data_IF_564690463957
#
_entry.id   IF_564690463957
#
_cell.length_a   1.000
_cell.length_b   1.000
_cell.length_c   1.000
_cell.angle_alpha   90.00
_cell.angle_beta   90.00
_cell.angle_gamma   90.00
#
_symmetry.space_group_name_H-M   'P 1'
#
loop_
_entity.id
_entity.type
_entity.pdbx_description
1 polymer ?
#
# COMPACT_ATOMS: atom_id res chain seq x y z
N UNK A 1 -25.88 -38.85 12.66
CA UNK A 1 -25.92 -37.48 13.17
C UNK A 1 -25.53 -36.36 12.01
N UNK A 2 -26.04 -36.00 11.60
CA UNK A 2 -25.75 -34.95 10.38
C UNK A 2 -24.76 -33.71 11.43
N UNK A 3 -23.72 -33.95 10.90
CA UNK A 3 -22.84 -32.81 11.53
C UNK A 3 -23.14 -31.43 10.66
N UNK A 4 -24.15 -30.94 10.69
CA UNK A 4 -25.23 -29.60 10.14
C UNK A 4 -24.02 -28.30 11.20
N UNK A 5 -23.28 -28.47 11.85
CA UNK A 5 -23.06 -27.37 12.51
C UNK A 5 -21.35 -27.70 12.98
N UNK A 6 -20.86 -26.39 12.29
CA UNK A 6 -19.30 -26.23 12.99
C UNK A 6 -19.26 -24.91 13.96
N UNK A 7 -18.32 -25.19 15.07
CA UNK A 7 -18.46 -24.43 15.98
C UNK A 7 -17.02 -23.73 16.16
N UNK A 8 -16.49 -22.12 15.48
CA UNK A 8 -15.47 -21.84 15.96
C UNK A 8 -14.93 -21.10 17.04
N UNK A 9 -13.72 -20.70 17.47
CA UNK A 9 -13.57 -19.69 18.49
C UNK A 9 -12.26 -19.14 17.43
N UNK A 10 -12.66 -17.64 16.78
CA UNK A 10 -11.54 -17.08 16.56
C UNK A 10 -10.56 -15.93 17.36
N UNK A 11 -9.45 -16.25 17.12
CA UNK A 11 -8.71 -15.62 18.27
C UNK A 11 -8.25 -14.04 17.36
N UNK A 12 -9.13 -12.69 18.04
CA UNK A 12 -8.97 -11.24 17.66
C UNK A 12 -7.62 -10.91 17.73
N UNK A 13 -7.28 -10.79 19.28
CA UNK A 13 -6.00 -10.36 20.04
C UNK A 13 -5.88 -10.52 21.06
N UNK A 14 -4.72 -10.20 21.83
CA UNK A 14 -4.73 -10.06 23.49
C UNK A 14 -4.84 -8.62 23.41
N UNK A 15 -5.56 -8.13 24.72
CA UNK A 15 -6.08 -6.78 25.12
C UNK A 15 -7.83 -6.82 25.11
N UNK A 16 -8.10 -5.78 25.48
CA UNK A 16 -9.28 -5.39 25.33
C UNK A 16 -9.21 -4.52 23.92
N UNK A 17 -10.12 -5.31 23.05
CA UNK A 17 -10.34 -4.57 20.90
C UNK A 17 -11.74 -3.02 21.21
N UNK A 18 -11.88 -2.11 21.09
CA UNK A 18 -12.66 -1.28 20.98
C UNK A 18 -14.04 -1.95 20.24
N UNK A 19 -14.18 -2.82 18.83
CA UNK A 19 -15.14 -3.31 18.44
C UNK A 19 -14.56 -3.89 17.16
N UNK A 20 -15.54 -4.93 16.59
CA UNK A 20 -15.22 -5.26 15.28
C UNK A 20 -16.21 -4.45 13.92
N UNK A 21 -15.38 -3.74 13.58
CA UNK A 21 -16.83 -3.20 11.86
C UNK A 21 -17.09 -3.63 10.83
N UNK A 22 -16.12 -4.57 10.75
CA UNK A 22 -17.00 -5.59 9.59
C UNK A 22 -16.25 -7.29 10.23
N UNK A 23 -16.93 -7.62 9.30
CA UNK A 23 -16.73 -9.53 8.91
C UNK A 23 -16.88 -9.55 7.50
N UNK A 24 -15.56 -10.39 7.25
CA UNK A 24 -15.29 -10.85 5.70
C UNK A 24 -15.66 -12.10 5.57
N UNK A 25 -16.07 -12.69 4.84
CA UNK A 25 -16.07 -14.11 4.43
C UNK A 25 -15.62 -14.49 3.30
N UNK A 26 -14.74 -15.28 2.70
CA UNK A 26 -14.17 -15.57 1.67
C UNK A 26 -13.94 -14.32 0.36
N UNK A 27 -13.19 -13.54 0.84
CA UNK A 27 -13.50 -12.02 0.13
C UNK A 27 -14.39 -11.30 0.26
N UNK A 28 -15.83 -11.52 1.17
CA UNK A 28 -16.88 -10.54 0.77
C UNK A 28 -17.80 -10.71 2.03
N UNK A 29 -17.87 -9.19 2.25
CA UNK A 29 -18.33 -8.46 3.25
C UNK A 29 -19.30 -9.27 3.47
N UNK A 30 -19.90 -10.11 5.03
CA UNK A 30 -20.72 -10.88 5.25
C UNK A 30 -22.01 -10.20 5.05
N UNK A 31 -22.63 -9.20 5.37
CA UNK A 31 -23.68 -8.79 5.21
C UNK A 31 -23.66 -7.97 3.88
N UNK A 32 -24.93 -9.04 3.73
CA UNK A 32 -25.59 -8.81 2.13
C UNK A 32 -25.40 -10.22 1.15
N UNK A 33 -24.00 -11.41 2.15
CA UNK A 33 -23.56 -12.07 1.17
C UNK A 33 -24.52 -13.57 0.77
N UNK A 34 -24.27 -14.04 0.19
CA UNK A 34 -24.56 -16.18 0.85
C UNK A 34 -24.76 -16.05 1.54
N UNK A 35 -23.22 -15.86 2.35
CA UNK A 35 -23.12 -16.65 3.69
C UNK A 35 -23.84 -16.16 4.87
N UNK A 36 -24.69 -14.55 4.68
CA UNK A 36 -25.40 -14.14 5.91
C UNK A 36 -26.22 -14.76 6.79
N UNK A 37 -27.04 -15.92 6.22
CA UNK A 37 -28.34 -16.99 7.09
C UNK A 37 -27.44 -18.22 7.34
N UNK A 38 -26.50 -18.50 7.25
CA UNK A 38 -25.47 -19.22 7.36
C UNK A 38 -24.36 -18.99 8.83
N UNK A 39 -24.25 -18.21 8.69
CA UNK A 39 -22.97 -17.15 9.97
C UNK A 39 -23.72 -16.90 11.07
N UNK A 40 -23.41 -17.61 12.07
CA UNK A 40 -23.86 -16.73 13.48
C UNK A 40 -22.47 -16.52 14.44
N UNK A 41 -22.65 -15.42 14.43
CA UNK A 41 -21.12 -14.91 15.51
C UNK A 41 -21.71 -13.98 16.81
N UNK A 42 -20.56 -14.29 17.89
CA UNK A 42 -20.97 -13.22 18.92
C UNK A 42 -19.39 -12.89 19.32
N UNK A 43 -19.03 -11.76 19.40
CA UNK A 43 -17.69 -10.85 19.93
C UNK A 43 -17.67 -10.89 21.19
N UNK A 44 -16.52 -11.13 21.54
CA UNK A 44 -16.09 -10.75 22.91
C UNK A 44 -14.92 -10.19 23.03
N UNK A 45 -14.78 -8.59 23.43
CA UNK A 45 -13.98 -7.64 23.46
C UNK A 45 -12.67 -7.95 24.30
N UNK A 46 -12.48 -8.98 24.90
CA UNK A 46 -11.41 -9.07 26.07
C UNK A 46 -11.20 -8.44 26.94
N UNK A 47 -12.44 -8.16 27.93
CA UNK A 47 -12.18 -7.36 28.75
C UNK A 47 -12.01 -8.44 30.15
N UNK A 48 -11.09 -8.34 31.13
CA UNK A 48 -10.75 -8.73 32.23
C UNK A 48 -11.34 -9.77 32.86
N UNK A 49 -13.01 -9.00 33.32
CA UNK A 49 -14.36 -9.82 33.76
C UNK A 49 -15.14 -10.68 33.04
N UNK A 50 -14.66 -10.81 31.61
CA UNK A 50 -15.91 -11.16 30.27
C UNK A 50 -15.92 -12.97 31.38
N UNK A 51 -17.22 -13.04 30.82
CA UNK A 51 -17.98 -14.36 30.96
C UNK A 51 -17.27 -15.48 29.92
N UNK A 52 -17.63 -16.43 30.20
CA UNK A 52 -17.62 -17.72 29.04
C UNK A 52 -18.76 -17.77 27.72
N UNK A 53 -18.85 -17.97 26.56
CA UNK A 53 -19.76 -17.77 25.60
C UNK A 53 -20.58 -18.96 25.68
N UNK A 54 -21.68 -18.60 26.15
CA UNK A 54 -23.14 -19.40 26.73
C UNK A 54 -23.28 -20.39 25.42
N UNK A 55 -23.49 -19.80 24.32
CA UNK A 55 -23.71 -20.51 22.85
C UNK A 55 -22.67 -21.27 22.83
N UNK A 56 -21.38 -21.28 23.11
CA UNK A 56 -20.60 -22.41 23.30
C UNK A 56 -20.93 -23.51 24.74
N UNK A 57 -20.95 -22.92 25.46
CA UNK A 57 -21.48 -24.19 27.11
C UNK A 57 -23.01 -24.49 26.70
N UNK A 58 -23.71 -24.36 25.80
CA UNK A 58 -24.44 -24.63 25.57
C UNK A 58 -24.57 -25.53 24.27
N UNK A 59 -23.95 -25.99 23.34
CA UNK A 59 -22.93 -26.39 21.61
C UNK A 59 -22.47 -27.74 22.41
N UNK A 60 -21.73 -27.41 23.50
CA UNK A 60 -20.27 -28.66 24.07
C UNK A 60 -20.35 -28.39 25.21
N UNK A 61 -20.41 -29.48 25.59
CA UNK A 61 -20.49 -29.91 27.44
C UNK A 61 -18.23 -29.96 27.71
N UNK A 62 -17.79 -29.53 26.88
CA UNK A 62 -16.30 -29.50 26.87
C UNK A 62 -16.12 -28.12 27.36
N UNK A 63 -16.93 -27.31 26.97
CA UNK A 63 -16.67 -25.40 27.09
C UNK A 63 -17.81 -25.17 28.38
N UNK A 64 -16.81 -24.73 29.73
CA UNK A 64 -17.81 -24.37 30.66
C UNK A 64 -17.56 -22.59 31.18
N UNK A 65 -18.38 -22.58 31.94
CA UNK A 65 -18.25 -20.95 33.25
C UNK A 65 -16.72 -20.61 33.03
N UNK A 66 -15.48 -21.48 33.40
CA UNK A 66 -14.23 -21.31 33.45
C UNK A 66 -13.79 -20.87 32.26
N UNK A 67 -14.29 -21.31 31.06
CA UNK A 67 -13.40 -20.69 29.62
C UNK A 67 -14.14 -19.76 29.52
N UNK A 68 -13.40 -18.69 30.32
CA UNK A 68 -13.43 -17.01 29.79
C UNK A 68 -12.87 -16.48 29.04
N UNK A 69 -11.50 -16.76 28.67
CA UNK A 69 -10.51 -16.57 27.52
C UNK A 69 -10.47 -14.61 27.96
N UNK A 70 -10.24 -14.62 29.66
CA UNK A 70 -9.67 -13.13 30.40
C UNK A 70 -9.20 -12.19 29.33
N UNK A 71 -9.01 -10.91 28.91
CA UNK A 71 -7.83 -10.31 28.46
C UNK A 71 -7.97 -11.06 27.21
N UNK A 72 -8.30 -11.54 26.42
CA UNK A 72 -8.08 -11.77 25.11
C UNK A 72 -9.69 -11.79 24.48
N UNK A 73 -9.83 -11.13 23.04
CA UNK A 73 -10.28 -10.99 22.74
C UNK A 73 -10.60 -12.15 21.44
N UNK A 74 -12.38 -12.40 21.40
CA UNK A 74 -12.57 -13.92 20.28
C UNK A 74 -13.65 -13.72 19.39
N UNK A 75 -13.81 -14.18 18.38
CA UNK A 75 -15.27 -14.41 17.99
C UNK A 75 -15.54 -15.83 18.06
N UNK A 76 -16.89 -15.77 18.86
CA UNK A 76 -17.35 -16.94 18.80
C UNK A 76 -18.19 -16.95 17.24
N UNK A 77 -17.99 -18.10 16.49
CA UNK A 77 -18.45 -18.37 14.96
C UNK A 77 -19.26 -19.82 15.05
N UNK A 78 -20.70 -19.70 14.37
CA UNK A 78 -21.27 -21.27 13.52
C UNK A 78 -20.97 -20.58 12.43
N UNK A 79 -21.23 -22.11 12.05
CA UNK A 79 -20.94 -22.37 10.55
C UNK A 79 -22.35 -23.31 10.35
N UNK A 80 -23.37 -22.85 9.72
CA UNK A 80 -25.10 -23.74 8.93
C UNK A 80 -24.13 -24.57 7.68
N UNK A 81 -24.26 -25.70 8.05
CA UNK A 81 -23.68 -26.33 6.54
C UNK A 81 -24.80 -26.18 5.58
N UNK A 82 -24.66 -25.81 4.50
CA UNK A 82 -25.91 -25.85 2.85
C UNK A 82 -24.42 -26.17 2.09
N UNK A 83 -24.73 -27.25 1.49
CA UNK A 83 -23.90 -27.88 -0.06
C UNK A 83 -23.98 -26.60 -1.09
N UNK A 84 -24.76 -25.73 -1.32
CA UNK A 84 -24.49 -24.56 -2.51
C UNK A 84 -23.68 -22.86 -1.87
N UNK A 85 -23.64 -23.18 -0.61
CA UNK A 85 -23.23 -21.72 -0.24
C UNK A 85 -21.74 -21.93 0.05
N UNK A 86 -21.74 -23.18 0.39
CA UNK A 86 -19.94 -24.11 1.09
C UNK A 86 -19.67 -25.19 -0.11
N UNK A 87 -19.46 -24.68 -0.79
CA UNK A 87 -18.70 -25.37 -2.29
C UNK A 87 -17.28 -25.44 -2.11
N UNK A 88 -16.74 -24.92 -1.56
CA UNK A 88 -15.44 -24.48 -1.21
C UNK A 88 -14.85 -25.09 -0.04
N UNK A 89 -15.64 -25.43 0.72
CA UNK A 89 -15.60 -25.88 2.21
C UNK A 89 -15.80 -25.34 3.25
N UNK A 90 -14.79 -24.93 4.54
CA UNK A 90 -15.10 -24.47 5.48
C UNK A 90 -14.31 -22.57 4.80
N UNK A 91 -15.28 -22.03 5.18
CA UNK A 91 -14.81 -20.41 4.40
C UNK A 91 -13.74 -20.19 5.34
N UNK A 92 -12.70 -19.07 4.58
CA UNK A 92 -11.86 -18.12 5.45
C UNK A 92 -12.66 -17.18 6.34
N UNK A 93 -12.49 -16.71 7.57
CA UNK A 93 -13.29 -15.59 7.82
C UNK A 93 -12.28 -14.54 9.00
N UNK A 94 -12.27 -13.34 8.34
CA UNK A 94 -11.58 -12.45 8.58
C UNK A 94 -12.25 -11.14 9.57
N UNK A 95 -11.90 -10.77 10.44
CA UNK A 95 -12.30 -9.70 11.21
C UNK A 95 -12.05 -8.18 11.05
N UNK A 96 -12.49 -7.44 10.78
CA UNK A 96 -12.17 -5.87 10.82
C UNK A 96 -12.41 -4.89 11.78
N UNK A 97 -11.09 -5.08 12.49
CA UNK A 97 -11.42 -4.56 14.08
C UNK A 97 -10.97 -3.00 13.89
N UNK A 98 -11.60 -2.09 15.12
CA UNK A 98 -11.20 -1.30 15.75
C UNK A 98 -10.03 -2.10 17.12
N UNK A 99 -8.88 -2.12 16.97
CA UNK A 99 -7.97 -2.23 18.28
C UNK A 99 -7.94 -2.13 19.21
N UNK A 100 -6.92 -2.24 20.36
CA UNK A 100 -6.53 -1.64 21.69
C UNK A 100 -6.95 -0.28 21.96
N UNK A 101 -7.11 0.19 22.94
CA UNK A 101 -7.77 1.52 23.64
C UNK A 101 -6.73 2.07 23.86
N UNK A 102 -5.85 3.41 23.61
CA UNK A 102 -4.50 3.96 23.43
C UNK A 102 -5.34 4.77 24.84
N UNK A 103 -4.11 5.13 25.90
CA UNK A 103 -4.35 6.51 26.63
C UNK A 103 -3.66 7.55 25.52
N UNK A 104 -4.55 8.78 25.89
CA UNK A 104 -4.34 10.11 25.29
C UNK A 104 -3.82 11.50 26.51
N UNK A 105 -2.41 11.48 26.53
CA UNK A 105 -2.05 12.56 27.37
C UNK A 105 -2.43 13.81 27.37
N UNK A 106 -3.55 14.12 26.47
CA UNK A 106 -3.87 15.46 26.00
C UNK A 106 -5.47 15.44 26.49
N UNK A 107 -5.93 14.43 26.35
CA UNK A 107 -7.18 14.08 27.47
C UNK A 107 -7.29 13.60 28.90
N UNK A 108 -6.31 12.80 29.15
CA UNK A 108 -6.28 12.43 29.75
C UNK A 108 -7.70 10.85 30.09
N UNK A 109 -7.58 10.44 28.76
CA UNK A 109 -8.56 9.52 28.15
C UNK A 109 -8.06 8.26 27.78
N UNK A 110 -8.55 7.26 27.99
CA UNK A 110 -8.34 6.05 27.36
C UNK A 110 -9.25 5.56 26.26
N UNK A 111 -9.37 5.60 25.03
CA UNK A 111 -10.13 5.38 23.63
C UNK A 111 -9.33 5.12 22.92
N UNK A 112 -10.15 4.33 22.18
CA UNK A 112 -9.74 3.95 20.43
C UNK A 112 -8.92 5.35 19.61
N UNK A 113 -7.77 4.99 19.29
CA UNK A 113 -6.77 6.15 18.20
C UNK A 113 -6.01 4.76 17.46
N UNK A 114 -6.42 5.71 15.85
CA UNK A 114 -5.37 5.07 15.14
C UNK A 114 -3.83 6.52 14.99
N UNK A 115 -4.20 7.63 15.94
CA UNK A 115 -2.56 7.96 16.24
C UNK A 115 -1.37 7.30 16.63
N UNK A 116 -0.57 7.85 15.42
CA UNK A 116 0.73 6.68 16.01
C UNK A 116 1.45 7.37 16.59
N UNK A 117 1.64 8.27 17.51
CA UNK A 117 2.18 9.16 18.69
C UNK A 117 1.61 8.14 20.14
N UNK A 118 0.33 8.17 19.80
CA UNK A 118 -0.55 7.13 20.89
C UNK A 118 -0.48 5.86 20.72
N UNK A 119 -0.19 5.27 19.65
CA UNK A 119 0.02 3.91 19.67
C UNK A 119 1.54 3.48 20.10
N UNK A 120 2.67 4.25 19.89
CA UNK A 120 4.26 4.01 20.18
C UNK A 120 4.04 4.55 21.70
N UNK A 121 3.42 5.29 22.45
CA UNK A 121 3.48 5.24 23.57
C UNK A 121 2.74 4.18 23.98
N UNK A 122 1.30 3.80 24.26
CA UNK A 122 0.61 2.43 24.51
C UNK A 122 1.96 1.64 24.31
N UNK A 123 2.57 0.84 23.31
CA UNK A 123 3.77 -0.07 23.24
C UNK A 123 4.75 0.23 24.14
N UNK A 124 5.46 1.42 24.47
CA UNK A 124 6.53 1.74 25.49
C UNK A 124 5.97 1.47 26.87
N UNK A 125 4.70 1.76 27.18
CA UNK A 125 4.38 1.40 28.15
C UNK A 125 3.50 0.23 28.79
N UNK A 126 2.83 -0.58 27.67
CA UNK A 126 2.41 -1.97 28.59
C UNK A 126 3.12 -2.95 28.42
N UNK A 127 2.68 -3.56 29.48
CA UNK A 127 3.57 -4.67 30.44
C UNK A 127 3.07 -5.76 29.90
N UNK A 128 1.69 -6.31 29.05
CA UNK A 128 1.92 -7.13 28.31
C UNK A 128 2.33 -8.02 27.30
N UNK A 129 2.49 -6.42 26.65
CA UNK A 129 2.84 -6.76 24.69
C UNK A 129 3.62 -5.74 24.79
N UNK A 130 4.18 -4.60 24.90
CA UNK A 130 4.93 -3.72 25.18
C UNK A 130 6.13 -3.93 26.20
N UNK A 131 6.67 -2.15 26.23
CA UNK A 131 7.99 -2.56 26.81
C UNK A 131 8.08 -2.42 28.21
N UNK A 132 6.70 -1.93 29.07
CA UNK A 132 6.62 -2.36 30.24
C UNK A 132 7.26 -0.53 30.80
N UNK A 133 7.35 0.29 30.45
CA UNK A 133 8.29 1.46 30.80
C UNK A 133 6.78 1.84 31.75
N UNK A 134 7.93 2.28 33.01
CA UNK A 134 7.00 3.54 33.83
C UNK A 134 6.65 4.50 33.58
N UNK A 135 5.37 5.20 33.61
CA UNK A 135 4.86 6.60 32.45
C UNK A 135 5.62 7.49 33.27
N UNK A 136 6.55 7.68 34.30
CA UNK A 136 7.43 8.69 34.40
C UNK A 136 8.56 8.64 33.60
N UNK A 137 8.69 7.84 33.00
CA UNK A 137 9.56 7.54 31.82
C UNK A 137 9.84 8.27 30.15
N UNK A 138 8.58 8.74 30.22
CA UNK A 138 7.58 9.35 29.15
C UNK A 138 7.57 10.39 29.30
N UNK A 139 8.08 11.03 28.52
CA UNK A 139 7.59 12.51 27.98
C UNK A 139 6.63 13.12 27.31
N UNK A 140 5.62 12.89 27.89
CA UNK A 140 3.98 13.39 27.29
C UNK A 140 3.90 14.39 26.64
N UNK A 141 4.78 15.76 27.21
CA UNK A 141 5.07 16.79 26.24
C UNK A 141 4.84 16.54 24.69
N UNK A 142 6.31 16.00 25.14
CA UNK A 142 6.38 15.43 23.64
C UNK A 142 5.57 14.82 22.67
N UNK A 143 5.05 13.81 22.69
CA UNK A 143 4.14 12.63 22.69
C UNK A 143 2.68 13.73 22.61
N UNK A 144 2.48 14.52 23.26
CA UNK A 144 1.13 15.38 22.69
C UNK A 144 1.67 16.31 21.69
N UNK A 145 2.90 16.70 21.40
CA UNK A 145 2.83 17.28 20.05
C UNK A 145 3.31 16.77 19.03
N UNK A 146 3.76 15.51 19.25
CA UNK A 146 3.75 14.49 18.26
C UNK A 146 2.35 14.24 17.24
N UNK A 147 1.57 13.59 18.44
CA UNK A 147 0.27 13.40 18.46
C UNK A 147 -1.44 14.21 18.02
N UNK A 148 -0.40 15.63 18.40
CA UNK A 148 -1.25 16.69 17.53
C UNK A 148 -0.86 17.01 16.22
N UNK A 149 0.70 16.80 15.79
CA UNK A 149 0.77 16.87 14.27
C UNK A 149 0.70 15.80 13.37
N UNK A 150 0.12 14.44 13.99
CA UNK A 150 -0.19 13.33 13.12
C UNK A 150 -1.88 13.47 12.59
N UNK A 151 -2.71 14.13 13.65
CA UNK A 151 -3.86 14.67 13.88
C UNK A 151 -4.03 15.63 12.60
N UNK A 152 -3.18 16.49 12.34
CA UNK A 152 -3.33 17.80 11.65
C UNK A 152 -4.01 16.85 9.87
N UNK A 153 -5.22 17.75 9.95
CA UNK A 153 -5.74 17.69 8.65
C UNK A 153 -5.50 18.08 7.51
N UNK A 154 -4.63 17.06 6.64
CA UNK A 154 -4.17 17.40 5.23
C UNK A 154 -4.87 17.38 4.02
N UNK A 155 -4.60 17.81 3.05
CA UNK A 155 -5.24 17.45 1.89
C UNK A 155 -3.88 16.59 1.20
N UNK A 156 -3.94 15.86 1.00
CA UNK A 156 -2.54 14.78 0.75
C UNK A 156 -2.97 14.67 -1.20
N UNK A 157 -4.51 15.01 -2.12
CA UNK A 157 -4.29 14.59 -3.34
C UNK A 157 -4.00 16.31 -3.94
N UNK A 158 -4.79 17.12 -3.12
CA UNK A 158 -4.81 18.59 -3.65
C UNK A 158 -6.45 18.28 -4.29
N UNK A 159 -7.47 17.62 -4.11
CA UNK A 159 -8.91 17.38 -4.69
C UNK A 159 -9.70 18.10 -3.94
N UNK A 160 -9.32 18.92 -2.26
CA UNK A 160 -10.21 19.55 -1.20
C UNK A 160 -10.58 18.53 -0.32
N UNK A 161 -10.19 17.26 -0.27
CA UNK A 161 -10.73 16.41 0.78
C UNK A 161 -9.48 16.39 1.74
N UNK A 162 -10.01 16.76 2.79
CA UNK A 162 -9.07 16.50 3.64
C UNK A 162 -8.86 15.42 5.00
N UNK A 163 -7.30 14.66 5.42
CA UNK A 163 -7.41 13.36 5.78
C UNK A 163 -6.58 13.68 7.25
N UNK A 164 -6.52 12.91 8.03
CA UNK A 164 -4.96 13.07 9.28
C UNK A 164 -3.96 12.66 8.73
N UNK A 165 -2.76 13.95 8.93
CA UNK A 165 -1.82 13.48 8.05
C UNK A 165 -0.73 11.91 8.49
N UNK A 166 -1.16 11.30 9.61
CA UNK A 166 -0.67 9.84 9.76
C UNK A 166 -1.46 9.47 10.35
N UNK A 167 -1.60 7.93 10.13
CA UNK A 167 -1.92 6.79 10.99
C UNK A 167 -1.18 5.66 11.17
N UNK A 168 -1.92 4.96 12.53
CA UNK A 168 -1.44 3.83 12.77
C UNK A 168 -2.17 2.73 12.96
N UNK A 169 -2.28 1.53 11.81
CA UNK A 169 -3.05 0.75 11.71
C UNK A 169 -2.51 -0.51 11.20
N UNK A 170 -2.48 -1.53 12.43
CA UNK A 170 -1.37 -2.91 11.98
C UNK A 170 -1.72 -3.86 13.23
N UNK A 171 -0.94 -4.97 12.99
CA UNK A 171 -0.87 -6.02 13.97
C UNK A 171 0.57 -6.13 14.70
N UNK A 172 0.75 -5.77 15.97
CA UNK A 172 1.81 -5.99 16.72
C UNK A 172 2.24 -7.61 17.18
N UNK A 173 2.97 -8.30 16.42
CA UNK A 173 3.87 -9.72 16.67
C UNK A 173 4.62 -9.53 18.03
N UNK A 174 4.21 -10.31 18.86
CA UNK A 174 5.25 -10.17 20.02
C UNK A 174 6.14 -11.03 19.81
N UNK A 175 6.55 -12.17 18.87
CA UNK A 175 7.36 -13.03 18.04
C UNK A 175 8.46 -12.35 17.70
N UNK A 176 8.66 -10.93 17.00
CA UNK A 176 9.23 -9.52 16.67
C UNK A 176 10.40 -8.73 17.86
N UNK A 177 11.38 -8.99 17.68
CA UNK A 177 11.75 -8.32 18.75
C UNK A 177 11.47 -6.47 18.64
N UNK A 178 11.50 -6.19 19.97
CA UNK A 178 10.72 -4.80 20.54
C UNK A 178 11.64 -3.51 19.30
N UNK A 179 13.12 -3.72 19.29
CA UNK A 179 13.47 -2.46 18.36
C UNK A 179 12.79 -2.33 16.89
N UNK A 180 12.39 -3.83 16.48
CA UNK A 180 12.30 -3.79 14.92
C UNK A 180 10.25 -3.24 15.19
N UNK A 181 9.73 -3.87 15.91
CA UNK A 181 8.52 -3.68 16.33
C UNK A 181 8.51 -1.57 16.45
N UNK A 182 9.20 -1.31 17.42
CA UNK A 182 9.40 0.17 17.54
C UNK A 182 9.63 0.99 15.85
N UNK A 183 10.54 0.28 15.11
CA UNK A 183 10.99 0.77 13.81
C UNK A 183 10.04 0.87 12.88
N UNK A 184 9.07 -0.27 12.99
CA UNK A 184 8.31 -0.42 12.53
C UNK A 184 7.05 0.35 12.72
N UNK A 185 6.47 0.54 14.12
CA UNK A 185 5.88 1.89 14.65
C UNK A 185 6.40 3.12 14.16
N UNK A 186 6.79 3.20 14.41
CA UNK A 186 8.10 4.96 13.92
C UNK A 186 7.91 5.16 12.56
N UNK A 187 8.04 4.10 11.98
CA UNK A 187 7.94 4.50 10.09
C UNK A 187 7.07 4.72 9.48
N UNK A 188 5.32 4.58 9.95
CA UNK A 188 4.46 5.28 9.77
C UNK A 188 3.83 6.74 9.88
N UNK A 189 4.78 7.37 10.72
CA UNK A 189 4.97 8.99 10.90
C UNK A 189 6.24 9.28 10.78
N UNK A 190 7.27 8.93 10.13
CA UNK A 190 8.94 9.58 10.40
C UNK A 190 8.83 10.11 11.79
N UNK A 191 8.53 9.07 13.05
CA UNK A 191 9.29 9.33 14.27
C UNK A 191 10.60 9.11 14.66
N UNK A 192 10.93 9.61 15.44
CA UNK A 192 12.47 9.45 15.69
C UNK A 192 12.12 9.36 17.30
N UNK A 193 12.32 8.00 18.13
CA UNK A 193 12.29 7.70 19.06
C UNK A 193 13.88 8.28 20.01
N UNK A 194 13.99 9.03 20.91
CA UNK A 194 15.18 9.46 21.75
C UNK A 194 14.72 9.52 22.93
N UNK A 195 16.22 9.02 23.88
CA UNK A 195 16.38 8.78 24.76
C UNK A 195 17.07 9.74 25.53
N UNK A 196 16.55 10.72 26.60
CA UNK A 196 17.41 11.77 27.09
C UNK A 196 16.61 12.80 28.34
N UNK A 197 17.33 13.03 28.70
CA UNK A 197 17.41 13.29 30.65
C UNK A 197 16.01 12.37 31.60
N UNK A 198 16.68 11.12 30.62
CA UNK A 198 15.56 9.71 32.18
C UNK A 198 14.84 9.51 31.14
N UNK A 199 13.96 9.91 30.11
CA UNK A 199 12.97 9.86 29.57
C UNK A 199 12.91 9.71 27.75
N UNK A 200 11.75 8.74 27.24
CA UNK A 200 11.78 8.59 26.29
C UNK A 200 11.14 10.61 25.31
N UNK A 201 11.47 10.17 24.44
CA UNK A 201 10.95 11.60 23.51
C UNK A 201 10.48 10.80 22.16
N UNK A 202 9.25 11.35 21.91
CA UNK A 202 8.65 11.32 20.27
C UNK A 202 8.83 12.62 19.36
N UNK A 203 9.94 12.43 18.60
CA UNK A 203 9.92 13.82 17.93
C UNK A 203 9.26 13.23 16.04
N UNK A 204 8.80 13.92 15.67
CA UNK A 204 8.12 13.65 14.38
C UNK A 204 9.11 14.57 13.26
N UNK A 205 9.80 13.70 12.39
CA UNK A 205 10.64 14.66 11.19
C UNK A 205 10.06 15.15 9.89
N UNK A 206 9.71 16.94 10.27
CA UNK A 206 9.07 17.58 9.69
C UNK A 206 9.52 18.73 9.22
N UNK A 207 9.36 19.76 8.87
CA UNK A 207 9.37 20.94 8.46
C UNK A 207 9.86 21.85 9.79
N UNK A 208 10.88 22.50 10.14
CA UNK A 208 11.34 22.96 11.44
C UNK A 208 12.79 24.40 10.62
N UNK A 209 12.26 25.58 11.51
CA UNK A 209 13.19 26.28 11.22
C UNK A 209 14.42 26.02 12.47
N UNK A 210 15.33 26.82 12.01
CA UNK A 210 16.72 26.09 12.86
C UNK A 210 16.58 27.20 14.37
N UNK A 211 16.91 26.40 15.40
CA UNK A 211 16.79 27.16 16.75
C UNK A 211 18.38 27.70 17.20
N UNK A 212 19.33 26.85 16.52
CA UNK A 212 20.70 27.41 17.05
C UNK A 212 21.73 27.54 15.99
N UNK A 213 22.85 28.50 16.24
CA UNK A 213 23.85 28.34 14.65
C UNK A 213 25.05 28.60 15.51
N UNK A 214 25.62 27.18 14.57
CA UNK A 214 27.03 26.67 14.85
C UNK A 214 28.45 28.19 13.90
N UNK A 215 29.31 28.06 14.37
CA UNK A 215 29.98 29.09 14.08
C UNK A 215 31.27 28.94 14.35
N UNK A 216 32.50 29.78 14.03
CA UNK A 216 33.87 29.86 14.50
C UNK A 216 33.82 30.22 15.77
N UNK A 217 32.83 30.88 16.54
CA UNK A 217 32.99 31.16 17.77
C UNK A 217 32.31 30.08 18.83
N UNK A 218 31.95 29.18 18.71
CA UNK A 218 30.79 28.26 19.10
C UNK A 218 32.04 26.59 18.81
N UNK A 219 32.42 26.68 17.41
CA UNK A 219 32.91 25.39 17.26
C UNK A 219 34.45 25.19 17.71
N UNK A 220 34.92 23.98 18.33
CA UNK A 220 36.43 23.38 18.92
C UNK A 220 37.05 22.82 17.28
N UNK A 221 38.19 23.74 16.67
CA UNK A 221 38.65 22.61 15.76
C UNK A 221 38.12 22.82 14.39
N UNK A 222 37.60 21.53 13.60
CA UNK A 222 38.08 21.78 12.40
C UNK A 222 36.19 20.49 11.74
N UNK A 223 35.71 20.71 10.76
CA UNK A 223 34.98 20.18 10.38
C UNK A 223 35.12 18.79 10.25
N UNK A 224 34.62 17.36 10.04
CA UNK A 224 34.83 16.29 9.24
C UNK A 224 33.68 16.20 9.00
N UNK A 225 33.82 16.12 7.54
CA UNK A 225 32.57 16.45 5.96
C UNK A 225 32.46 14.83 5.73
N UNK A 226 31.64 14.39 5.86
CA UNK A 226 30.96 13.10 4.63
C UNK A 226 30.11 13.10 4.01
N UNK A 227 30.56 13.02 2.48
CA UNK A 227 29.35 12.88 1.12
C UNK A 227 28.75 11.85 1.25
N UNK A 228 27.64 11.47 1.28
CA UNK A 228 26.80 10.58 0.46
C UNK A 228 27.67 9.46 -0.43
N UNK A 229 26.88 8.34 -0.74
CA UNK A 229 27.29 7.41 -1.72
C UNK A 229 26.36 7.56 -2.95
N UNK A 230 26.84 7.07 -4.11
CA UNK A 230 25.47 6.69 -5.31
C UNK A 230 24.63 5.66 -4.81
N UNK A 231 24.83 4.82 -3.61
CA UNK A 231 24.38 3.74 -2.93
C UNK A 231 23.02 4.74 -1.78
N UNK A 232 23.19 5.79 -1.60
CA UNK A 232 22.31 6.45 -0.64
C UNK A 232 21.72 7.32 -1.07
N UNK A 233 21.39 7.26 -2.22
CA UNK A 233 20.50 8.65 -2.89
C UNK A 233 19.87 7.43 -4.24
N UNK A 234 18.58 8.29 -4.42
CA UNK A 234 17.69 7.64 -4.86
C UNK A 234 17.00 8.38 -5.95
N UNK A 235 16.00 7.44 -6.74
CA UNK A 235 15.19 8.64 -7.77
C UNK A 235 14.08 7.46 -7.68
N UNK A 236 13.79 6.47 -7.31
CA UNK A 236 12.71 5.89 -6.57
C UNK A 236 12.66 5.37 -5.36
N UNK A 237 11.74 5.40 -4.73
CA UNK A 237 11.19 4.63 -3.72
C UNK A 237 9.86 3.97 -3.64
N UNK A 238 9.74 3.04 -3.27
CA UNK A 238 8.66 2.48 -3.34
C UNK A 238 8.38 1.41 -2.13
N UNK A 239 7.00 1.59 -1.08
CA UNK A 239 6.82 0.92 -0.16
C UNK A 239 5.94 -0.40 -0.36
N UNK A 240 6.15 -1.48 0.29
CA UNK A 240 5.28 -2.24 0.40
C UNK A 240 4.05 -1.92 1.73
N UNK A 241 3.25 -2.48 1.72
CA UNK A 241 1.98 -1.96 2.72
C UNK A 241 1.05 -2.51 2.19
N UNK A 242 -0.26 -2.83 3.25
CA UNK A 242 -1.33 -3.66 3.39
C UNK A 242 -2.27 -2.51 2.94
N UNK A 243 -3.12 -2.59 1.56
CA UNK A 243 -4.19 -1.36 1.11
C UNK A 243 -5.39 -1.65 2.07
N UNK A 244 -5.73 -1.02 2.70
CA UNK A 244 -7.48 -1.26 2.60
C UNK A 244 -8.19 -1.28 1.95
N UNK A 245 -8.57 -0.43 0.81
CA UNK A 245 -9.28 -1.00 -0.03
C UNK A 245 -8.97 -2.10 -0.86
N UNK A 246 -8.38 -2.57 -0.72
CA UNK A 246 -7.88 -3.83 -1.69
C UNK A 246 -8.70 -5.23 -0.54
N UNK A 247 -8.91 -5.14 0.64
CA UNK A 247 -9.34 -6.18 1.69
C UNK A 247 -8.56 -6.61 2.43
N UNK A 248 -7.03 -5.30 2.73
CA UNK A 248 -6.20 -5.25 3.79
C UNK A 248 -4.42 -6.31 2.93
N UNK A 249 -4.52 -6.34 1.55
CA UNK A 249 -4.07 -7.03 0.51
C UNK A 249 -2.58 -6.55 0.06
N UNK A 250 -1.40 -6.81 0.44
CA UNK A 250 -0.12 -6.25 0.33
C UNK A 250 -0.27 -6.08 -1.45
N UNK A 251 0.00 -4.59 -1.24
CA UNK A 251 0.22 -3.39 -2.47
C UNK A 251 1.29 -2.69 -1.95
N UNK A 252 1.94 -2.15 -3.13
CA UNK A 252 3.09 -1.40 -3.98
C UNK A 252 2.57 -0.01 -3.53
N UNK A 253 3.17 1.18 -2.74
CA UNK A 253 3.07 2.45 -3.24
C UNK A 253 4.36 3.17 -3.75
N UNK A 254 4.76 4.40 -4.74
CA UNK A 254 6.35 4.86 -4.81
C UNK A 254 6.09 6.21 -5.16
N UNK A 255 7.20 6.59 -4.97
CA UNK A 255 7.47 7.98 -5.34
C UNK A 255 8.63 7.78 -6.67
N UNK A 256 8.10 8.54 -7.91
CA UNK A 256 10.02 8.51 -8.59
C UNK A 256 9.79 10.65 -9.06
N UNK A 257 11.06 10.41 -9.63
CA UNK A 257 11.61 12.23 -10.21
C UNK A 257 12.17 11.72 -11.21
N UNK A 258 11.36 12.24 -12.62
CA UNK A 258 12.30 12.05 -13.31
C UNK A 258 13.76 12.99 -13.70
N UNK A 259 13.39 14.03 -12.61
CA UNK A 259 14.73 14.94 -12.82
C UNK A 259 16.18 14.50 -11.82
N UNK A 260 15.36 13.48 -11.30
CA UNK A 260 16.39 13.05 -10.32
C UNK A 260 17.44 12.20 -11.43
N UNK A 261 16.70 11.08 -11.95
CA UNK A 261 16.80 10.23 -12.74
C UNK A 261 17.63 10.87 -13.69
N UNK A 262 17.29 11.85 -14.36
CA UNK A 262 17.94 12.76 -15.42
C UNK A 262 19.52 13.51 -14.68
N UNK A 263 19.51 13.80 -13.61
CA UNK A 263 20.81 14.21 -12.99
C UNK A 263 21.86 13.01 -12.42
N UNK A 264 21.08 11.62 -12.57
CA UNK A 264 21.92 10.31 -11.82
C UNK A 264 22.24 9.68 -13.38
N UNK A 265 22.31 10.51 -14.63
CA UNK A 265 22.57 10.16 -15.91
C UNK A 265 21.65 8.71 -16.44
N UNK A 266 20.38 8.80 -16.17
CA UNK A 266 19.83 7.78 -16.65
C UNK A 266 19.59 6.44 -15.50
N UNK A 267 20.11 6.09 -15.10
CA UNK A 267 20.62 5.51 -14.18
C UNK A 267 19.51 5.36 -13.38
N UNK A 268 18.82 4.01 -13.16
CA UNK A 268 17.65 3.64 -11.95
C UNK A 268 18.63 3.21 -10.52
N UNK A 269 18.17 4.05 -9.59
CA UNK A 269 18.49 4.08 -8.20
C UNK A 269 17.22 3.82 -7.69
N UNK A 270 16.75 2.30 -7.08
CA UNK A 270 15.67 2.38 -6.08
C UNK A 270 16.04 1.72 -5.04
N UNK A 271 14.84 2.03 -4.13
CA UNK A 271 14.63 1.37 -2.87
C UNK A 271 13.31 0.98 -2.06
N UNK A 272 13.07 -0.23 -1.73
CA UNK A 272 12.07 -0.61 -1.70
C UNK A 272 12.07 -0.34 -0.15
N UNK A 273 10.94 0.34 0.82
CA UNK A 273 10.74 0.02 2.32
C UNK A 273 9.70 -0.53 2.77
N UNK A 274 9.33 -1.43 3.98
CA UNK A 274 8.23 -1.68 4.47
C UNK A 274 7.47 -0.65 5.36
N UNK A 275 5.95 -0.45 4.97
CA UNK A 275 5.32 0.24 5.95
C UNK A 275 3.75 -0.36 6.80
N UNK A 276 4.70 -1.55 7.70
CA UNK A 276 3.42 -2.60 8.21
C UNK A 276 1.87 -2.15 8.86
N UNK A 277 2.22 -0.61 9.14
CA UNK A 277 1.29 0.34 10.26
C UNK A 277 0.70 1.18 9.16
N UNK A 278 1.20 0.90 8.07
CA UNK A 278 0.41 2.32 7.27
C UNK A 278 -0.65 1.12 6.03
N UNK A 279 -2.25 1.68 6.20
CA UNK A 279 -3.18 0.98 5.43
C UNK A 279 -3.48 2.12 4.09
N UNK A 280 -2.91 3.06 3.65
CA UNK A 280 -3.81 3.99 2.91
C UNK A 280 -2.68 3.79 1.73
N UNK A 281 -2.91 4.26 0.53
CA UNK A 281 -2.04 4.49 -0.59
C UNK A 281 -1.24 5.67 -0.59
N UNK A 282 -1.93 6.72 -0.45
CA UNK A 282 -1.71 8.61 -0.55
C UNK A 282 -0.86 8.71 0.62
N UNK A 283 -1.08 8.55 1.88
CA UNK A 283 0.06 8.53 2.95
C UNK A 283 1.29 7.40 2.77
N UNK A 284 1.21 6.22 2.14
CA UNK A 284 2.36 5.70 1.80
C UNK A 284 3.33 6.65 0.67
N UNK A 285 2.38 6.93 -0.42
CA UNK A 285 2.96 7.42 -1.85
C UNK A 285 3.94 9.17 -0.72
N UNK A 286 3.01 9.63 -0.04
CA UNK A 286 3.44 10.76 0.73
C UNK A 286 4.98 10.83 1.30
N UNK A 287 5.12 9.55 1.96
CA UNK A 287 6.16 8.96 2.98
C UNK A 287 7.36 8.85 1.94
N UNK A 288 6.84 7.99 1.04
CA UNK A 288 7.77 7.55 -0.25
C UNK A 288 8.46 9.00 -1.12
N UNK A 289 7.79 10.40 -0.91
CA UNK A 289 8.32 11.22 -1.78
C UNK A 289 9.12 12.03 -1.09
N UNK A 290 8.40 12.12 0.18
CA UNK A 290 9.67 12.47 1.58
C UNK A 290 11.05 11.78 1.42
N UNK A 291 11.28 10.42 1.87
CA UNK A 291 11.85 9.75 1.60
C UNK A 291 12.62 9.86 0.52
N UNK A 292 12.53 10.37 -0.74
CA UNK A 292 13.12 10.69 -1.56
C UNK A 292 13.96 11.77 -2.13
N UNK A 293 12.88 12.71 -1.48
CA UNK A 293 13.51 14.20 -1.57
C UNK A 293 15.05 14.14 -0.49
N UNK A 294 14.65 13.35 0.91
CA UNK A 294 15.39 13.43 1.65
C UNK A 294 16.71 12.94 1.46
N UNK A 295 16.88 11.47 0.43
CA UNK A 295 17.94 11.11 -0.12
C UNK A 295 18.91 12.01 -1.03
N UNK A 296 18.42 12.87 -1.32
CA UNK A 296 19.29 13.95 -1.90
C UNK A 296 19.96 14.64 -0.65
N UNK A 297 19.48 14.64 0.48
CA UNK A 297 20.92 15.62 1.55
C UNK A 297 21.57 14.86 1.69
N UNK A 298 22.95 14.76 0.98
CA UNK A 298 24.20 14.08 1.10
C UNK A 298 25.61 14.20 1.75
N UNK A 299 25.03 15.37 2.75
CA UNK A 299 25.62 16.32 3.54
C UNK A 299 26.10 15.57 5.07
N UNK A 300 26.75 14.46 5.45
CA UNK A 300 26.78 14.83 6.57
C UNK A 300 28.26 15.54 7.31
N UNK A 301 27.95 16.45 8.78
CA UNK A 301 29.17 16.79 9.23
C UNK A 301 29.08 16.55 10.85
N UNK A 302 30.26 16.39 11.47
CA UNK A 302 30.79 15.85 12.70
C UNK A 302 31.64 16.74 13.04
N UNK A 303 31.71 17.69 14.07
CA UNK A 303 32.55 18.42 15.11
C UNK A 303 32.22 18.54 16.45
N UNK A 304 33.41 19.29 17.11
CA UNK A 304 33.40 19.43 18.40
C UNK A 304 32.78 21.43 18.64
N UNK A 305 31.30 21.16 19.31
CA UNK A 305 30.82 22.40 20.05
C UNK A 305 31.61 22.32 21.37
N UNK A 306 31.32 23.74 21.77
CA UNK A 306 31.34 24.47 23.21
C UNK A 306 29.95 24.08 23.92
N UNK A 307 30.55 24.07 25.27
CA UNK A 307 28.71 23.69 26.15
C UNK A 307 28.06 24.48 25.95
N UNK A 308 27.89 25.31 25.13
CA UNK A 308 26.97 25.97 24.42
C UNK A 308 25.82 25.22 23.47
N UNK A 309 26.39 24.43 22.90
CA UNK A 309 25.94 23.37 22.48
C UNK A 309 24.61 22.59 22.82
N UNK A 310 24.74 22.33 24.61
CA UNK A 310 23.75 21.93 25.23
C UNK A 310 22.37 22.40 25.27
N UNK A 311 22.52 23.54 24.57
CA UNK A 311 21.10 24.47 24.45
C UNK A 311 19.82 23.73 23.18
N UNK A 312 20.85 22.18 22.65
CA UNK A 312 20.28 21.82 21.12
C UNK A 312 20.03 20.42 21.84
N UNK A 313 18.67 20.07 21.25
CA UNK A 313 18.28 18.70 21.72
C UNK A 313 18.71 17.55 20.27
N UNK A 314 18.96 16.49 20.24
CA UNK A 314 19.14 15.50 19.16
C UNK A 314 17.22 15.57 18.65
N UNK A 315 17.55 15.81 17.01
CA UNK A 315 16.07 16.16 16.12
C UNK A 315 16.25 17.30 15.61
N UNK A 316 16.50 18.56 16.37
CA UNK A 316 16.42 20.24 16.35
C UNK A 316 17.54 20.16 14.87
N UNK A 317 17.11 21.46 14.05
CA UNK A 317 17.43 22.15 13.26
C UNK A 317 18.81 23.20 13.61
N UNK A 318 20.06 23.22 13.15
CA UNK A 318 20.20 24.08 13.07
C UNK A 318 21.24 24.57 12.40
N UNK A 319 21.64 25.56 12.41
CA UNK A 319 22.49 26.46 10.97
C UNK A 319 24.02 26.44 11.41
N UNK A 320 24.93 26.14 10.39
CA UNK A 320 26.33 26.11 10.18
C UNK A 320 26.86 27.28 9.26
N UNK A 321 27.84 28.34 9.43
CA UNK A 321 28.40 29.53 8.95
C UNK A 321 29.61 29.16 8.61
N UNK A 322 30.24 28.85 7.73
CA UNK A 322 32.13 28.33 7.67
C UNK A 322 32.19 29.23 6.39
N UNK A 323 33.36 30.11 6.31
CA UNK A 323 33.58 30.64 5.08
C UNK A 323 34.56 30.21 4.76
N UNK A 324 35.06 28.88 5.04
CA UNK A 324 36.46 28.04 4.24
C UNK A 324 35.60 26.62 3.52
N UNK A 325 34.04 26.81 3.60
CA UNK A 325 33.11 26.06 3.06
C UNK A 325 31.78 26.83 2.05
N UNK A 326 32.43 27.90 2.14
CA UNK A 326 31.37 28.74 2.01
C UNK A 326 29.76 28.71 2.44
N UNK A 327 29.41 28.28 3.26
CA UNK A 327 28.45 28.24 4.33
C UNK A 327 28.02 29.59 5.01
N UNK A 328 26.64 29.75 4.71
CA UNK A 328 25.80 30.56 5.60
C UNK A 328 24.57 30.34 5.23
N UNK A 329 24.27 30.25 7.04
CA UNK A 329 23.31 29.68 7.53
C UNK A 329 22.72 28.51 6.96
N UNK A 330 23.91 27.49 6.20
CA UNK A 330 23.17 26.27 6.04
C UNK A 330 22.66 25.38 7.19
N UNK A 331 21.47 24.94 6.81
CA UNK A 331 20.76 24.39 7.43
C UNK A 331 21.43 22.69 7.93
N UNK A 332 21.24 21.83 8.84
CA UNK A 332 21.22 20.60 9.27
C UNK A 332 20.26 20.16 10.53
N UNK A 333 20.49 19.32 10.45
CA UNK A 333 19.60 18.33 11.57
C UNK A 333 21.00 17.56 12.45
N UNK A 334 20.56 17.30 13.71
CA UNK A 334 21.21 17.07 14.74
C UNK A 334 21.16 15.59 15.19
N UNK A 335 21.83 14.95 14.51
CA UNK A 335 21.55 13.33 14.93
C UNK A 335 22.11 12.74 15.70
N UNK A 336 22.88 13.45 16.32
CA UNK A 336 23.79 12.62 17.55
C UNK A 336 24.50 13.53 18.45
N UNK A 337 24.35 13.89 19.86
CA UNK A 337 25.44 14.61 20.65
C UNK A 337 25.86 13.62 21.46
N UNK A 338 26.77 13.73 21.87
CA UNK A 338 28.10 12.78 23.15
C UNK A 338 28.77 14.27 23.64
N UNK A 339 28.51 14.13 25.41
CA UNK A 339 29.61 14.96 25.62
C UNK A 339 30.69 14.57 25.71
N UNK A 340 31.51 14.72 25.48
CA UNK A 340 33.20 14.72 25.33
C UNK A 340 33.80 15.02 26.53
N UNK A 341 33.60 15.82 27.31
CA UNK A 341 34.30 16.58 28.43
C UNK A 341 33.14 17.48 29.20
N UNK A 342 33.72 18.19 30.15
CA UNK A 342 32.98 18.68 30.99
C UNK A 342 32.68 20.69 30.03
N UNK A 343 33.54 20.67 28.99
CA UNK A 343 33.69 22.07 28.17
C UNK A 343 33.23 21.60 26.71
N UNK A 344 32.80 20.07 26.70
CA UNK A 344 33.49 19.98 24.99
C UNK A 344 31.93 19.03 24.44
N UNK A 345 31.53 19.26 23.48
CA UNK A 345 30.42 18.35 22.70
C UNK A 345 30.20 18.18 21.26
N UNK A 346 30.23 16.76 21.08
CA UNK A 346 30.67 16.30 20.02
C UNK A 346 29.54 15.75 19.42
N UNK A 347 29.23 16.92 18.49
CA UNK A 347 27.94 17.31 17.06
C UNK A 347 28.29 16.09 16.15
N UNK A 348 27.09 15.65 15.48
CA UNK A 348 26.73 14.75 14.54
C UNK A 348 25.28 15.86 13.78
N UNK A 349 25.71 16.01 12.43
CA UNK A 349 24.51 16.58 11.63
C UNK A 349 24.38 16.22 10.30
N UNK A 350 23.26 16.22 10.22
CA UNK A 350 23.02 15.88 8.66
C UNK A 350 22.25 17.10 8.34
N UNK A 351 22.77 17.23 6.74
CA UNK A 351 22.05 18.51 5.81
C UNK A 351 20.54 18.16 5.63
N UNK A 352 20.35 19.58 6.06
CA UNK A 352 18.13 19.87 5.89
C UNK A 352 18.28 20.63 5.25
N UNK A 353 16.73 20.39 4.57
CA UNK A 353 16.14 21.28 3.60
C UNK A 353 14.55 21.35 3.80
N UNK A 354 14.22 21.88 4.57
CA UNK A 354 12.62 21.94 4.58
C UNK A 354 11.95 21.76 3.35
N UNK A 355 12.26 21.95 2.15
CA UNK A 355 11.38 21.68 0.97
C UNK A 355 11.08 19.96 0.72
N UNK A 356 11.94 19.37 1.19
CA UNK A 356 11.78 17.54 1.47
C UNK A 356 10.31 17.41 1.51
N UNK A 357 9.57 18.31 2.78
CA UNK A 357 8.86 18.17 3.17
C UNK A 357 7.48 18.23 1.98
N UNK A 358 7.59 19.42 1.24
CA UNK A 358 6.56 19.13 0.34
C UNK A 358 6.91 18.27 -0.51
N UNK A 359 5.97 17.53 -0.54
CA UNK A 359 5.52 16.59 -1.38
C UNK A 359 4.97 16.40 -2.85
N UNK A 360 4.19 18.23 -2.50
CA UNK A 360 3.21 17.83 -3.62
C UNK A 360 1.95 17.26 -3.36
N UNK A 361 0.81 17.93 -4.30
CA UNK A 361 -0.08 16.52 -4.68
C UNK A 361 0.42 14.76 -4.95
N UNK A 362 -0.46 14.36 -4.23
CA UNK A 362 -0.15 12.71 -4.46
C UNK A 362 -0.92 12.20 -5.45
N UNK A 363 -0.67 11.97 -6.54
CA UNK A 363 -1.26 11.64 -7.70
C UNK A 363 -1.78 9.88 -7.32
N UNK A 364 -2.96 9.50 -7.05
CA UNK A 364 -3.73 8.73 -6.96
C UNK A 364 -3.14 7.51 -8.24
N UNK A 365 -2.30 6.48 -7.58
CA UNK A 365 -2.07 5.69 -8.40
C UNK A 365 -3.26 4.41 -8.78
N UNK A 366 -3.89 4.41 -9.74
CA UNK A 366 -4.81 3.34 -9.91
C UNK A 366 -3.61 1.74 -9.32
N UNK A 367 -4.55 1.07 -8.14
CA UNK A 367 -4.38 -0.24 -7.96
C UNK A 367 -3.98 -0.80 -8.84
N UNK A 368 -2.75 -1.20 -9.28
CA UNK A 368 -2.36 -2.16 -10.26
C UNK A 368 -3.63 -2.95 -10.40
N UNK A 369 -4.22 -3.74 -11.43
CA UNK A 369 -5.79 -4.89 -11.65
C UNK A 369 -4.96 -5.66 -11.39
N UNK A 370 -4.52 -6.93 -10.12
CA UNK A 370 -4.07 -8.05 -9.70
C UNK A 370 -3.94 -8.72 -10.37
N UNK A 371 -5.10 -8.89 -12.23
CA UNK A 371 -5.71 -9.65 -12.94
C UNK A 371 -6.24 -8.67 -14.03
N UNK A 372 -6.46 -8.41 -14.94
CA UNK A 372 -7.32 -8.44 -15.88
C UNK A 372 -7.45 -9.51 -16.94
N UNK A 373 -7.04 -10.49 -16.28
CA UNK A 373 -7.52 -11.88 -17.13
C UNK A 373 -8.71 -11.43 -18.24
N UNK A 374 -8.56 -10.76 -19.20
CA UNK A 374 -9.56 -10.36 -20.48
C UNK A 374 -10.99 -11.75 -20.39
N UNK A 375 -12.03 -11.55 -19.99
CA UNK A 375 -12.89 -12.44 -20.40
C UNK A 375 -12.79 -13.52 -21.28
N UNK A 376 -12.55 -14.40 -21.47
CA UNK A 376 -12.10 -15.09 -22.55
C UNK A 376 -13.49 -15.44 -23.51
N UNK A 377 -14.92 -15.46 -22.77
CA UNK A 377 -16.25 -15.47 -22.87
C UNK A 377 -16.83 -14.06 -23.65
N UNK A 378 -15.68 -12.98 -24.24
CA UNK A 378 -16.09 -12.59 -24.82
C UNK A 378 -14.93 -12.00 -25.90
N UNK A 379 -14.85 -11.89 -27.66
CA UNK A 379 -14.28 -11.40 -28.45
C UNK A 379 -14.13 -10.34 -29.23
N UNK A 380 -13.15 -9.61 -29.61
CA UNK A 380 -13.01 -8.21 -30.26
C UNK A 380 -13.22 -8.52 -31.34
N UNK A 381 -14.15 -7.81 -32.39
CA UNK A 381 -14.26 -8.04 -33.67
C UNK A 381 -13.26 -7.69 -34.59
N UNK A 382 -12.90 -8.25 -35.91
CA UNK A 382 -11.90 -7.43 -36.54
C UNK A 382 -12.46 -6.61 -37.17
N UNK A 383 -11.46 -5.18 -37.51
CA UNK A 383 -12.03 -4.09 -38.70
C UNK A 383 -11.02 -4.03 -39.65
N UNK A 384 -11.42 -2.78 -40.27
CA UNK A 384 -11.48 -2.38 -41.44
C UNK A 384 -11.39 -3.63 -42.76
N UNK A 385 -12.06 -4.09 -43.02
CA UNK A 385 -12.77 -4.68 -43.66
C UNK A 385 -12.41 -3.97 -45.20
N UNK A 386 -11.80 -4.82 -46.31
CA UNK A 386 -11.81 -4.49 -47.28
C UNK A 386 -11.69 -5.72 -48.65
N UNK A 387 -12.06 -5.05 -49.95
CA UNK A 387 -12.21 -6.33 -50.89
C UNK A 387 -11.68 -5.27 -52.15
N UNK A 388 -10.91 -6.45 -52.59
CA UNK A 388 -10.03 -5.88 -53.74
C UNK A 388 -10.51 -7.08 -54.91
N UNK A 389 -10.98 -6.36 -55.93
CA UNK A 389 -11.13 -7.35 -57.33
C UNK A 389 -9.64 -7.47 -58.23
N UNK A 390 -9.23 -8.70 -58.56
CA UNK A 390 -8.63 -8.67 -59.61
C UNK A 390 -8.82 -10.07 -60.48
N UNK A 391 -8.16 -9.31 -61.77
CA UNK A 391 -8.34 -11.03 -62.84
C UNK A 391 -7.16 -11.69 -62.23
N UNK A 392 -7.48 -13.09 -62.42
CA UNK A 392 -6.30 -14.08 -62.98
C UNK A 392 -6.20 -15.05 -63.93
N UNK A 393 -5.04 -15.57 -64.76
CA UNK A 393 -5.51 -16.54 -65.25
C UNK A 393 -5.35 -17.94 -64.89
N UNK A 394 -6.11 -19.14 -65.33
CA UNK A 394 -5.89 -20.28 -64.71
C UNK A 394 -5.31 -21.04 -65.98
N UNK A 395 -4.49 -21.98 -65.12
CA UNK A 395 -3.55 -22.46 -65.46
C UNK A 395 -4.55 -23.71 -66.44
N UNK A 396 -4.11 -23.93 -67.51
CA UNK A 396 -5.11 -25.68 -68.68
C UNK A 396 -6.24 -25.00 -68.72
N UNK A 397 -6.72 -24.06 -68.96
CA UNK A 397 -8.19 -23.42 -69.51
C UNK A 397 -8.20 -22.18 -70.06
N UNK A 398 -9.01 -22.06 -71.10
CA UNK A 398 -8.73 -20.62 -71.87
C UNK A 398 -9.62 -19.89 -71.05
N UNK A 399 -9.46 -19.36 -70.57
CA UNK A 399 -10.34 -18.05 -69.78
C UNK A 399 -9.66 -17.17 -68.92
N UNK A 400 -9.82 -15.57 -68.79
CA UNK A 400 -9.21 -14.89 -67.41
C UNK A 400 -10.59 -14.93 -66.29
N UNK A 401 -10.20 -15.21 -65.40
CA UNK A 401 -11.42 -15.49 -63.88
C UNK A 401 -11.37 -14.44 -62.83
N UNK A 402 -12.56 -13.89 -62.31
CA UNK A 402 -12.02 -12.97 -61.17
C UNK A 402 -12.17 -13.35 -59.86
N UNK A 403 -11.41 -12.50 -59.07
CA UNK A 403 -11.21 -12.90 -57.65
C UNK A 403 -11.07 -11.71 -57.14
N UNK A 404 -12.21 -12.19 -56.13
CA UNK A 404 -12.17 -11.09 -54.59
C UNK A 404 -11.27 -11.05 -53.64
N UNK A 405 -10.44 -10.37 -53.52
CA UNK A 405 -9.48 -10.48 -52.18
C UNK A 405 -10.33 -9.76 -51.27
N UNK A 406 -9.99 -10.42 -49.90
CA UNK A 406 -10.30 -9.24 -48.91
C UNK A 406 -9.04 -9.60 -47.82
N UNK A 407 -9.07 -8.43 -47.73
CA UNK A 407 -8.05 -7.89 -46.29
C UNK A 407 -8.80 -7.36 -45.12
N UNK A 408 -8.73 -7.30 -43.88
CA UNK A 408 -9.08 -7.13 -42.88
C UNK A 408 -7.79 -6.69 -41.71
N UNK A 409 -8.07 -5.55 -40.50
CA UNK A 409 -7.12 -5.45 -39.61
C UNK A 409 -7.48 -6.56 -38.48
N UNK A 410 -6.70 -7.33 -37.93
CA UNK A 410 -6.21 -7.64 -36.77
C UNK A 410 -7.35 -6.88 -35.61
N UNK A 411 -8.41 -7.96 -34.83
CA UNK A 411 -8.55 -7.59 -33.95
C UNK A 411 -7.82 -7.04 -32.69
N UNK A 412 -7.92 -6.36 -31.63
CA UNK A 412 -7.22 -5.80 -30.39
C UNK A 412 -7.79 -7.36 -29.50
N UNK A 413 -7.23 -8.20 -29.78
CA UNK A 413 -7.45 -9.20 -28.95
C UNK A 413 -6.27 -9.86 -28.72
N UNK A 414 -5.46 -10.59 -27.85
CA UNK A 414 -3.76 -11.24 -28.34
C UNK A 414 -4.79 -13.25 -28.13
N UNK A 415 -5.88 -13.71 -27.80
CA UNK A 415 -6.36 -14.64 -27.47
C UNK A 415 -7.24 -14.94 -29.00
N UNK A 416 -7.57 -14.48 -30.17
CA UNK A 416 -7.66 -14.66 -31.40
C UNK A 416 -6.93 -15.85 -32.02
N UNK A 417 -7.75 -16.49 -32.41
CA UNK A 417 -6.66 -18.02 -33.08
C UNK A 417 -7.26 -18.02 -34.71
N UNK A 418 -8.26 -17.40 -35.09
CA UNK A 418 -8.46 -17.28 -36.24
C UNK A 418 -9.62 -16.85 -36.72
N UNK A 419 -9.49 -16.61 -37.92
CA UNK A 419 -11.22 -15.75 -38.56
C UNK A 419 -12.01 -16.37 -39.29
N UNK A 420 -13.45 -16.77 -39.09
CA UNK A 420 -14.41 -17.04 -40.30
C UNK A 420 -14.73 -16.31 -40.94
N UNK A 421 -14.64 -16.28 -42.53
CA UNK A 421 -15.18 -15.52 -43.33
C UNK A 421 -16.41 -16.00 -44.31
N UNK A 422 -17.43 -15.63 -44.41
CA UNK A 422 -18.56 -15.93 -44.73
C UNK A 422 -19.11 -14.83 -46.26
N UNK A 423 -19.49 -15.13 -47.06
CA UNK A 423 -20.22 -13.91 -48.24
C UNK A 423 -21.53 -14.35 -48.51
N UNK A 424 -22.14 -13.57 -49.46
CA UNK A 424 -23.28 -14.22 -50.16
C UNK A 424 -23.29 -13.11 -51.29
N UNK A 425 -24.21 -13.22 -52.31
CA UNK A 425 -24.62 -12.21 -53.42
C UNK A 425 -25.67 -11.35 -52.83
N UNK A 426 -25.30 -10.18 -53.53
CA UNK A 426 -26.19 -9.02 -52.67
C UNK A 426 -27.81 -8.96 -53.02
N UNK A 427 -28.75 -9.07 -52.15
CA UNK A 427 -30.03 -9.54 -51.83
C UNK A 427 -30.41 -11.07 -51.85
N UNK A 428 -29.37 -11.98 -51.59
CA UNK A 428 -29.70 -12.91 -50.81
C UNK A 428 -29.70 -12.70 -49.28
N UNK A 429 -30.46 -13.28 -48.66
CA UNK A 429 -30.77 -14.05 -47.63
C UNK A 429 -30.00 -15.02 -46.96
N UNK A 430 -29.25 -15.66 -47.98
CA UNK A 430 -28.59 -16.48 -47.35
C UNK A 430 -26.59 -16.67 -47.26
N UNK A 431 -26.16 -16.36 -46.52
CA UNK A 431 -24.90 -16.89 -46.45
C UNK A 431 -23.97 -17.80 -46.39
N UNK A 432 -23.36 -17.52 -47.11
CA UNK A 432 -22.18 -18.97 -47.57
C UNK A 432 -21.22 -19.15 -46.98
N UNK A 433 -20.24 -19.89 -45.92
CA UNK A 433 -19.19 -20.27 -45.55
C UNK A 433 -17.80 -20.11 -47.27
N UNK A 434 -17.33 -19.70 -46.60
CA UNK A 434 -16.06 -18.93 -47.44
C UNK A 434 -14.86 -19.86 -46.72
N UNK A 435 -14.04 -19.34 -45.70
CA UNK A 435 -13.06 -20.13 -45.13
C UNK A 435 -13.18 -19.49 -43.68
N UNK A 436 -12.10 -20.85 -43.17
CA UNK A 436 -12.03 -20.30 -41.35
C UNK A 436 -10.07 -19.88 -41.55
N UNK A 437 -9.81 -19.26 -41.66
CA UNK A 437 -8.03 -18.86 -41.15
C UNK A 437 -7.31 -18.13 -40.32
N UNK A 438 -6.33 -17.95 -40.13
CA UNK A 438 -5.76 -17.65 -39.65
C UNK A 438 -4.60 -16.43 -40.24
N UNK A 439 -4.56 -16.44 -41.04
CA UNK A 439 -4.41 -15.01 -42.02
C UNK A 439 -5.37 -13.94 -41.79
N UNK A 440 -4.69 -13.25 -42.34
CA UNK A 440 -5.94 -11.36 -42.09
C UNK A 440 -6.47 -11.17 -43.57
N UNK A 441 -6.64 -12.48 -44.60
CA UNK A 441 -6.92 -12.27 -45.75
C UNK A 441 -7.53 -13.57 -45.79
N UNK A 442 -8.68 -13.03 -47.20
CA UNK A 442 -9.26 -14.17 -47.92
C UNK A 442 -9.72 -14.49 -49.06
N UNK A 443 -9.68 -15.15 -49.91
CA UNK A 443 -9.93 -15.09 -51.44
C UNK A 443 -11.43 -15.53 -51.91
N UNK A 444 -12.06 -14.99 -52.69
CA UNK A 444 -13.34 -15.94 -53.75
C UNK A 444 -13.01 -15.81 -54.93
N UNK A 445 -12.31 -17.26 -55.44
CA UNK A 445 -11.93 -17.38 -56.54
C UNK A 445 -13.31 -17.87 -57.75
N UNK A 446 -13.26 -17.50 -59.31
CA UNK A 446 -14.06 -17.98 -59.61
C UNK A 446 -15.25 -17.15 -59.81
N UNK A 447 -15.99 -15.69 -59.23
CA UNK A 447 -16.42 -15.29 -58.92
C UNK A 447 -17.91 -14.62 -60.10
N UNK A 448 -18.60 -14.78 -60.60
CA UNK A 448 -19.39 -14.19 -61.51
C UNK A 448 -19.96 -12.89 -60.93
N UNK A 449 -19.59 -12.29 -62.14
CA UNK A 449 -20.55 -10.83 -62.41
C UNK A 449 -21.56 -10.32 -61.34
N UNK A 450 -21.45 -10.00 -60.30
CA UNK A 450 -22.37 -9.78 -59.63
C UNK A 450 -21.94 -8.43 -58.07
N UNK A 451 -22.64 -8.52 -57.22
CA UNK A 451 -22.17 -7.99 -56.22
C UNK A 451 -22.54 -8.57 -54.95
N UNK A 452 -21.00 -8.60 -54.03
CA UNK A 452 -21.40 -9.60 -53.35
C UNK A 452 -21.03 -8.46 -51.87
N UNK A 453 -21.82 -9.09 -50.66
CA UNK A 453 -21.43 -8.73 -49.29
C UNK A 453 -20.72 -10.18 -48.57
N UNK A 454 -19.74 -9.13 -48.13
CA UNK A 454 -19.11 -10.35 -47.05
C UNK A 454 -19.22 -9.61 -45.72
N UNK A 455 -18.63 -10.89 -44.97
CA UNK A 455 -18.95 -10.95 -43.50
C UNK A 455 -17.34 -11.69 -42.35
N UNK A 456 -16.89 -10.78 -41.54
CA UNK A 456 -15.63 -11.59 -40.87
C UNK A 456 -16.09 -11.68 -39.61
N UNK A 457 -15.36 -12.84 -38.50
CA UNK A 457 -15.86 -12.38 -36.95
C UNK A 457 -14.27 -13.37 -36.90
N UNK A 458 -14.13 -12.98 -35.32
CA UNK A 458 -12.74 -13.58 -34.84
C UNK A 458 -13.65 -15.10 -34.08
N UNK A 459 -12.48 -15.76 -33.56
CA UNK A 459 -12.30 -16.53 -33.17
C UNK A 459 -11.80 -16.92 -32.21
N UNK A 460 -11.56 -17.13 -30.48
CA UNK A 460 -10.60 -17.33 -29.63
C UNK A 460 -9.85 -18.29 -29.83
N UNK A 461 -8.92 -19.02 -29.02
CA UNK A 461 -8.37 -20.05 -28.69
C UNK A 461 -9.26 -20.95 -27.79
N UNK A 462 -10.37 -20.57 -27.20
CA UNK A 462 -11.64 -21.05 -26.76
C UNK A 462 -13.00 -21.73 -27.60
N UNK A 463 -12.88 -21.21 -28.43
CA UNK A 463 -13.94 -21.70 -30.02
C UNK A 463 -14.97 -20.31 -29.67
N UNK A 464 -15.15 -19.34 -28.91
CA UNK A 464 -15.78 -18.33 -28.14
C UNK A 464 -15.88 -17.13 -30.12
N UNK A 465 -16.72 -16.91 -30.21
CA UNK A 465 -16.94 -16.20 -31.53
C UNK A 465 -17.65 -14.60 -31.44
N UNK A 466 -16.86 -13.71 -32.10
CA UNK A 466 -17.14 -12.68 -31.90
C UNK A 466 -18.63 -12.04 -32.88
N UNK A 467 -19.05 -11.08 -32.42
CA UNK A 467 -20.08 -10.22 -33.60
C UNK A 467 -19.23 -10.75 -34.78
N UNK A 468 -19.93 -10.17 -36.11
CA UNK A 468 -19.94 -10.06 -37.31
C UNK A 468 -19.42 -8.35 -37.81
N UNK A 469 -18.18 -8.11 -38.52
CA UNK A 469 -18.12 -7.32 -39.18
C UNK A 469 -18.40 -7.19 -40.25
#
# INVERSE_FOLDING_TARGET
SDNIYLYEILILGEGEIDSVTEIIVDDESLVGSKFENYVTYTIHSGLDDQAADSNLMSASSGWTSNHRLRGTAYAYVRLEYDQDTFTGGIPTINFVTKGVKVYDPRTSTTAWSDNPALCIRDYLTNTRYGRGLDASEIDDTSFSSAANYCDELVDLTGLGTTVKRYTCNGVVNTESGSIATLKALTSCCKGLLVFTAGKYKLIIDKAESAGFAFNSDNVVGGWNIRMGSKRSRYNKISADFANKETSWRDDIAYSESSTYKTNDNGLKLEQTIKLPFNTDIERSQMLCAILLNQSRQQIAVSFIATVEALQVEVGEVVTITDDGMGWTNKEFRVERMDMKSSSEVKMSVREYDSTVYDFGNVTAQDAIPNTYLPDLNTVATPTAISATESLYDTIGSAGVKVRIQLDWIAANDRFVREYEVQWKKNGSSTWLALTVTRTLSARLDDADPDLYDFRVRSINTLGVRSDWA
#
